data_IF_131205120093
#
_entry.id   IF_131205120093
#
_cell.length_a   1.000
_cell.length_b   1.000
_cell.length_c   1.000
_cell.angle_alpha   90.00
_cell.angle_beta   90.00
_cell.angle_gamma   90.00
#
_symmetry.space_group_name_H-M   'P 1'
#
loop_
_entity.id
_entity.type
_entity.pdbx_description
1 polymer ?
#
# COMPACT_ATOMS: atom_id res chain seq x y z
N UNK A 1 0.93 1.04 19.64
CA UNK A 1 -0.20 1.76 19.81
C UNK A 1 -1.00 1.00 20.01
N UNK A 2 -2.01 1.80 20.73
CA UNK A 2 -3.35 0.82 21.78
C UNK A 2 -4.22 1.18 21.07
N UNK A 3 -5.41 0.41 21.11
CA UNK A 3 -6.93 0.22 20.65
C UNK A 3 -7.41 1.20 20.25
N UNK A 4 -6.98 2.37 21.38
CA UNK A 4 -7.91 3.94 21.28
C UNK A 4 -7.35 4.29 19.82
N UNK A 5 -6.12 4.03 20.29
CA UNK A 5 -5.27 5.15 18.88
C UNK A 5 -5.88 4.43 17.66
N UNK A 6 -6.24 3.25 17.10
CA UNK A 6 -6.46 2.33 15.86
C UNK A 6 -8.33 2.82 15.97
N UNK A 7 -8.98 3.10 16.64
CA UNK A 7 -10.53 3.69 16.61
C UNK A 7 -10.59 5.05 16.43
N UNK A 8 -9.50 6.18 17.03
CA UNK A 8 -9.39 7.56 16.16
C UNK A 8 -8.91 7.41 14.94
N UNK A 9 -8.05 6.45 14.60
CA UNK A 9 -7.44 6.42 12.94
C UNK A 9 -8.84 6.33 12.04
N UNK A 10 -9.27 4.83 12.12
CA UNK A 10 -10.55 4.76 11.59
C UNK A 10 -11.88 5.13 11.60
N UNK A 11 -11.75 5.89 12.61
CA UNK A 11 -12.97 6.94 13.19
C UNK A 11 -13.03 8.38 12.35
N UNK A 12 -11.30 8.33 12.15
CA UNK A 12 -10.74 9.80 11.74
C UNK A 12 -11.27 9.57 10.37
N UNK A 13 -10.35 8.44 9.65
CA UNK A 13 -10.61 7.95 8.18
C UNK A 13 -12.06 8.02 7.60
N UNK A 14 -12.90 7.34 8.52
CA UNK A 14 -14.35 6.86 8.21
C UNK A 14 -15.40 7.98 8.29
N UNK A 15 -15.27 9.39 9.09
CA UNK A 15 -15.34 10.42 8.80
C UNK A 15 -15.20 11.74 7.82
N UNK A 16 -13.91 11.42 7.53
CA UNK A 16 -13.13 12.20 6.25
C UNK A 16 -14.03 11.47 5.22
N UNK A 17 -14.51 10.02 4.65
CA UNK A 17 -14.83 9.15 3.68
C UNK A 17 -16.24 9.48 3.87
N UNK A 18 -16.71 10.21 5.06
CA UNK A 18 -18.85 10.18 4.63
C UNK A 18 -18.89 12.00 3.97
N UNK A 19 -18.11 12.66 3.69
CA UNK A 19 -17.96 13.49 3.22
C UNK A 19 -18.24 13.57 1.80
N UNK A 20 -17.84 12.87 0.94
CA UNK A 20 -17.84 13.23 -0.25
C UNK A 20 -18.14 11.47 -1.10
N UNK A 21 -19.31 11.81 -1.78
CA UNK A 21 -20.04 10.24 -2.25
C UNK A 21 -19.09 9.77 -3.03
N UNK A 22 -18.03 10.10 -3.81
CA UNK A 22 -17.27 9.22 -4.47
C UNK A 22 -16.19 9.20 -4.26
N UNK A 23 -15.63 9.90 -3.27
CA UNK A 23 -14.11 9.76 -2.89
C UNK A 23 -14.10 8.69 -1.61
N UNK A 24 -15.16 8.48 -0.79
CA UNK A 24 -15.61 7.18 0.17
C UNK A 24 -15.59 5.78 -0.51
N UNK A 25 -15.73 5.16 -1.85
CA UNK A 25 -14.85 4.35 -2.81
C UNK A 25 -13.41 4.18 -3.14
N UNK A 26 -12.97 5.56 -3.14
CA UNK A 26 -11.50 5.80 -3.59
C UNK A 26 -10.64 5.47 -2.45
N UNK A 27 -11.03 5.50 -0.99
CA UNK A 27 -10.27 5.25 0.18
C UNK A 27 -11.31 4.25 0.92
N UNK A 28 -12.15 3.34 0.28
CA UNK A 28 -12.95 2.56 1.46
C UNK A 28 -11.95 1.01 0.80
N UNK A 29 -12.14 0.82 -0.24
CA UNK A 29 -11.75 -0.14 -0.86
C UNK A 29 -9.97 -0.06 -0.57
N UNK A 30 -8.94 0.66 -0.56
CA UNK A 30 -7.66 0.52 -0.69
C UNK A 30 -7.43 -0.06 1.46
N UNK A 31 -8.25 1.05 2.25
CA UNK A 31 -8.64 1.14 3.50
C UNK A 31 -8.99 -0.54 4.04
N UNK A 32 -9.87 -0.85 3.27
CA UNK A 32 -10.10 -2.78 3.23
C UNK A 32 -9.47 -3.06 3.23
N UNK A 33 -8.38 -3.18 1.82
CA UNK A 33 -7.42 -4.49 1.67
C UNK A 33 -6.23 -3.99 2.14
N UNK A 34 -6.01 -2.93 3.17
CA UNK A 34 -4.86 -2.57 3.67
C UNK A 34 -4.70 -3.33 5.29
N UNK A 35 -6.88 -3.41 5.98
CA UNK A 35 -7.07 -3.98 6.95
C UNK A 35 -6.85 -5.47 6.48
N UNK A 36 -7.38 -5.74 5.94
CA UNK A 36 -7.31 -7.78 5.24
C UNK A 36 -5.42 -7.96 5.28
N UNK A 37 -4.95 -7.27 4.41
CA UNK A 37 -3.65 -7.82 4.96
C UNK A 37 -2.68 -7.62 6.16
N UNK A 38 -3.40 -6.67 6.70
CA UNK A 38 -2.94 -6.26 8.52
C UNK A 38 -3.28 -7.79 9.10
N UNK A 39 -4.20 -7.89 9.25
CA UNK A 39 -5.17 -9.14 9.78
C UNK A 39 -4.06 -10.17 9.29
N UNK A 40 -4.08 -10.79 7.98
CA UNK A 40 -3.61 -12.08 7.58
C UNK A 40 -2.28 -11.78 7.91
N UNK A 41 -1.02 -10.95 7.87
CA UNK A 41 0.10 -10.96 8.31
C UNK A 41 0.26 -11.30 9.64
N UNK A 42 -0.68 -10.60 10.69
CA UNK A 42 -0.80 -11.05 12.01
C UNK A 42 -0.54 -11.97 12.32
N UNK A 43 -1.82 -12.98 11.55
CA UNK A 43 -2.13 -14.19 11.84
C UNK A 43 -0.81 -15.11 11.29
N UNK A 44 -0.31 -14.97 10.20
CA UNK A 44 1.34 -15.62 10.28
C UNK A 44 2.69 -14.98 10.93
N UNK A 45 1.91 -14.53 11.78
CA UNK A 45 3.51 -14.11 12.64
C UNK A 45 4.65 -13.74 12.36
N UNK A 46 3.95 -12.25 11.47
CA UNK A 46 5.05 -11.61 11.45
C UNK A 46 5.33 -10.99 12.68
N UNK A 47 6.81 -10.29 12.39
CA UNK A 47 7.03 -9.41 13.33
C UNK A 47 5.93 -7.92 13.43
N UNK A 48 5.41 -7.19 14.58
CA UNK A 48 4.69 -5.94 14.68
C UNK A 48 5.32 -4.95 13.92
N UNK A 49 6.62 -4.29 13.34
CA UNK A 49 6.75 -3.81 12.62
C UNK A 49 6.97 -3.93 11.45
N UNK A 50 7.01 -5.50 10.78
CA UNK A 50 6.72 -5.58 9.23
C UNK A 50 5.68 -5.63 8.93
N UNK A 51 4.32 -5.78 9.54
CA UNK A 51 3.04 -5.99 9.54
C UNK A 51 2.80 -4.51 8.73
N UNK A 52 2.84 -3.46 9.70
CA UNK A 52 2.06 -2.38 8.50
C UNK A 52 2.90 -1.70 7.35
N UNK A 53 4.38 -1.61 7.23
CA UNK A 53 4.49 -1.85 6.20
C UNK A 53 4.11 -2.66 5.03
N UNK A 54 4.20 -3.52 5.32
CA UNK A 54 3.79 -5.03 4.08
C UNK A 54 2.41 -4.52 4.19
N UNK A 55 1.69 -4.39 5.25
CA UNK A 55 0.07 -4.21 5.11
C UNK A 55 -0.69 -3.67 4.09
N UNK A 56 0.24 -2.10 4.29
CA UNK A 56 0.19 -1.41 3.54
C UNK A 56 0.58 -1.13 1.99
N UNK A 57 1.83 -2.41 1.69
CA UNK A 57 2.05 -2.27 0.57
C UNK A 57 1.33 -3.55 -0.13
N UNK A 58 0.63 -4.14 0.51
CA UNK A 58 -0.20 -5.50 0.02
C UNK A 58 -1.63 -4.51 0.00
N UNK A 59 -1.93 -4.57 0.58
CA UNK A 59 -3.59 -3.66 0.43
C UNK A 59 -3.28 -2.86 -0.48
N UNK A 60 -2.37 -2.25 -1.14
CA UNK A 60 -2.12 -0.80 -2.27
C UNK A 60 -2.12 -2.13 -3.30
N UNK A 61 -1.15 -2.85 -3.51
CA UNK A 61 -1.24 -3.75 -4.54
C UNK A 61 -2.75 -4.56 -4.70
N UNK A 62 -3.19 -5.38 -3.73
CA UNK A 62 -4.53 -5.67 -3.83
C UNK A 62 -5.46 -4.27 -4.31
N UNK A 63 -5.70 -3.18 -4.16
CA UNK A 63 -5.93 -2.12 -5.06
C UNK A 63 -6.01 -1.78 -6.12
N UNK A 64 -4.44 -2.03 -6.67
CA UNK A 64 -4.15 -1.94 -7.56
C UNK A 64 -4.46 -3.04 -8.94
N UNK A 65 -4.57 -4.72 -8.09
CA UNK A 65 -5.06 -5.92 -9.03
C UNK A 65 -6.46 -5.76 -8.84
N UNK A 66 -7.41 -4.93 -8.21
CA UNK A 66 -9.02 -4.71 -8.91
C UNK A 66 -9.23 -3.93 -9.80
N UNK A 67 -7.91 -2.57 -9.74
CA UNK A 67 -7.86 -1.96 -10.58
C UNK A 67 -8.01 -1.94 -12.16
N UNK A 68 -7.06 -3.11 -12.00
CA UNK A 68 -6.90 -4.06 -13.39
C UNK A 68 -7.79 -4.77 -13.83
N UNK A 69 -8.59 -5.35 -12.97
CA UNK A 69 -9.32 -6.46 -13.15
C UNK A 69 -10.68 -5.34 -13.68
N UNK A 70 -11.03 -4.22 -13.18
CA UNK A 70 -12.32 -3.42 -13.55
C UNK A 70 -11.96 -2.82 -14.79
N UNK A 71 -10.43 -2.45 -14.93
CA UNK A 71 -10.23 -1.68 -16.64
C UNK A 71 -10.50 -2.65 -17.53
N UNK A 72 -9.90 -3.88 -17.35
CA UNK A 72 -10.35 -5.14 -18.41
C UNK A 72 -12.07 -5.02 -18.45
N UNK A 73 -12.46 -5.36 -17.69
CA UNK A 73 -13.59 -5.47 -17.88
C UNK A 73 -14.72 -4.39 -18.84
N UNK A 74 -13.87 -3.48 -18.55
CA UNK A 74 -14.61 -1.97 -19.49
C UNK A 74 -13.84 -2.13 -19.99
N UNK A 75 -13.10 -3.08 -21.08
CA UNK A 75 -12.69 -3.07 -22.36
C UNK A 75 -11.57 -1.99 -22.90
N UNK A 76 -10.69 -2.15 -21.49
CA UNK A 76 -9.34 -2.07 -21.65
C UNK A 76 -8.11 -2.39 -22.58
N UNK A 77 -7.61 -1.67 -23.41
CA UNK A 77 -6.16 -2.17 -24.00
C UNK A 77 -5.18 -2.89 -23.40
N UNK A 78 -4.61 -3.91 -24.61
CA UNK A 78 -2.88 -4.80 -23.83
C UNK A 78 -2.40 -3.99 -23.21
N UNK A 79 -2.05 -2.40 -23.37
CA UNK A 79 -1.10 -1.17 -23.00
C UNK A 79 -1.72 -1.18 -21.28
N UNK A 80 -3.01 -0.85 -20.72
CA UNK A 80 -3.23 -1.09 -19.46
C UNK A 80 -2.66 -1.65 -18.55
N UNK A 81 -3.37 -3.54 -19.46
CA UNK A 81 -2.55 -4.57 -18.69
C UNK A 81 -1.10 -4.41 -18.26
N UNK A 82 -0.31 -3.83 -19.33
CA UNK A 82 1.27 -4.43 -18.73
C UNK A 82 1.46 -3.15 -18.06
N UNK A 83 1.05 -1.99 -17.71
CA UNK A 83 1.81 -0.75 -16.82
C UNK A 83 0.70 -1.16 -15.70
N UNK A 84 -0.24 -1.62 -15.70
CA UNK A 84 -0.80 -1.96 -13.82
C UNK A 84 -0.71 -3.32 -13.55
N UNK A 85 -0.66 -3.70 -14.65
CA UNK A 85 -0.53 -5.85 -14.17
C UNK A 85 1.22 -6.21 -13.97
N UNK A 86 1.92 -5.16 -14.67
CA UNK A 86 3.55 -4.92 -13.93
C UNK A 86 3.84 -4.55 -12.50
N UNK A 87 2.77 -3.02 -12.22
CA UNK A 87 3.36 -2.62 -11.28
C UNK A 87 2.30 -3.69 -10.05
N UNK A 88 1.63 -4.20 -10.47
CA UNK A 88 0.84 -5.35 -9.28
C UNK A 88 1.61 -5.79 -8.79
N UNK A 89 2.24 -7.06 -10.10
CA UNK A 89 3.44 -7.88 -10.19
C UNK A 89 4.72 -7.36 -9.33
N UNK A 90 5.14 -6.33 -9.74
CA UNK A 90 6.62 -5.72 -8.50
C UNK A 90 6.36 -5.45 -7.22
N UNK A 91 4.55 -4.64 -6.94
CA UNK A 91 4.37 -5.00 -5.29
C UNK A 91 4.43 -6.01 -4.66
N UNK A 92 3.53 -7.10 -5.17
CA UNK A 92 2.78 -8.35 -4.88
C UNK A 92 4.44 -9.57 -4.76
N UNK A 93 5.54 -8.71 -5.52
CA UNK A 93 7.18 -9.88 -5.29
C UNK A 93 7.88 -9.19 -4.64
N UNK A 94 7.80 -7.88 -4.11
CA UNK A 94 8.43 -7.41 -2.96
C UNK A 94 7.48 -7.81 -1.38
N UNK A 95 6.34 -7.91 -1.57
CA UNK A 95 5.48 -7.77 -0.15
C UNK A 95 5.94 -9.43 0.16
N UNK A 96 5.85 -10.20 -0.93
CA UNK A 96 6.08 -11.82 -0.88
C UNK A 96 7.47 -11.97 0.01
N UNK A 97 8.59 -11.21 -0.52
CA UNK A 97 9.86 -11.28 -0.68
C UNK A 97 10.08 -11.41 1.21
N UNK A 98 9.35 -9.53 1.59
CA UNK A 98 9.50 -8.94 2.98
C UNK A 98 8.52 -9.85 3.66
N UNK A 99 7.72 -11.02 3.51
CA UNK A 99 7.18 -12.12 4.61
C UNK A 99 8.02 -12.96 4.42
N UNK A 100 8.33 -13.45 3.72
CA UNK A 100 8.96 -14.87 3.23
C UNK A 100 10.64 -14.37 4.45
N UNK A 101 10.92 -13.60 3.80
CA UNK A 101 12.41 -13.36 3.96
C UNK A 101 12.71 -12.64 4.95
N UNK A 102 11.85 -11.51 5.71
CA UNK A 102 12.12 -10.66 6.95
C UNK A 102 13.24 -10.23 7.14
N UNK A 103 13.81 -9.35 5.59
CA UNK A 103 15.35 -9.22 5.86
C UNK A 103 15.25 -7.42 5.23
N UNK A 104 16.91 -6.78 6.03
CA UNK A 104 16.64 -5.92 5.36
C UNK A 104 16.73 -5.16 4.23
N UNK A 105 17.33 -6.05 3.37
CA UNK A 105 17.01 -5.32 1.99
C UNK A 105 16.08 -5.64 1.12
N UNK A 106 14.82 -6.57 1.31
CA UNK A 106 13.37 -6.60 1.06
C UNK A 106 12.83 -4.62 1.62
N UNK A 107 12.69 -4.75 2.91
CA UNK A 107 12.88 -3.18 3.32
C UNK A 107 13.40 -1.78 2.79
N UNK A 108 14.72 -2.22 1.96
CA UNK A 108 14.99 -1.28 1.33
C UNK A 108 14.62 -0.91 -0.06
N UNK A 109 14.30 -1.99 -1.08
CA UNK A 109 14.17 -2.85 -2.07
C UNK A 109 12.88 -1.83 -1.88
N UNK A 110 11.51 -2.52 -1.28
CA UNK A 110 10.14 -1.71 -1.28
C UNK A 110 10.31 0.19 -1.08
N UNK A 111 11.33 0.66 0.17
CA UNK A 111 10.95 1.98 0.42
C UNK A 111 11.51 2.78 -1.31
N UNK A 112 12.78 2.15 -2.04
CA UNK A 112 13.62 2.81 -3.33
C UNK A 112 12.15 2.56 -4.41
N UNK A 113 11.58 1.61 -4.23
CA UNK A 113 10.30 1.18 -5.94
C UNK A 113 9.38 2.56 -4.82
N UNK A 114 9.03 2.94 -3.26
CA UNK A 114 7.78 3.40 -3.84
C UNK A 114 8.53 4.74 -3.96
N UNK A 115 9.35 5.53 -3.47
CA UNK A 115 10.25 6.62 -4.02
C UNK A 115 10.12 6.93 -5.66
N UNK A 116 10.22 5.44 -6.26
CA UNK A 116 10.30 5.67 -7.82
C UNK A 116 9.20 5.89 -8.27
N UNK A 117 7.75 5.13 -7.66
CA UNK A 117 6.94 5.26 -8.05
C UNK A 117 6.14 6.69 -7.94
N UNK A 118 6.75 7.32 -6.14
CA UNK A 118 6.18 8.41 -6.19
C UNK A 118 6.24 9.47 -7.74
N UNK A 119 7.90 9.40 -8.34
CA UNK A 119 8.05 9.93 -8.72
C UNK A 119 7.37 10.55 -10.33
N UNK A 120 6.99 8.72 -10.72
CA UNK A 120 6.13 8.53 -12.06
C UNK A 120 4.85 8.70 -11.56
N UNK A 121 4.04 9.04 -10.27
CA UNK A 121 2.96 9.17 -10.05
C UNK A 121 2.77 11.19 -10.19
N UNK A 122 4.10 11.80 -9.52
CA UNK A 122 3.97 13.35 -9.56
C UNK A 122 3.94 14.02 -10.74
N UNK A 123 5.03 12.94 -12.04
CA UNK A 123 5.17 13.42 -13.62
C UNK A 123 3.70 13.66 -13.78
N UNK A 124 2.70 12.39 -13.58
CA UNK A 124 1.20 12.04 -13.76
C UNK A 124 0.31 13.29 -13.60
N UNK A 125 0.69 13.72 -12.65
CA UNK A 125 0.08 14.88 -12.04
C UNK A 125 -0.39 15.74 -12.85
N UNK A 126 -0.19 16.39 -13.54
CA UNK A 126 -0.16 17.72 -14.90
C UNK A 126 -1.28 17.31 -15.60
N UNK A 127 -1.30 16.41 -15.96
CA UNK A 127 -2.06 15.86 -16.63
C UNK A 127 -3.64 14.82 -16.53
N UNK A 128 -3.76 14.82 -15.20
CA UNK A 128 -4.78 13.70 -14.91
C UNK A 128 -6.11 14.27 -14.23
N UNK A 129 -6.23 15.42 -14.52
CA UNK A 129 -7.49 15.96 -14.67
C UNK A 129 -8.73 15.55 -13.57
N UNK A 130 -9.36 14.86 -13.19
CA UNK A 130 -10.43 13.86 -12.37
C UNK A 130 -9.71 12.83 -11.32
N UNK A 131 -8.86 12.34 -12.16
CA UNK A 131 -7.93 11.41 -11.95
C UNK A 131 -6.93 11.54 -10.32
N UNK A 132 -6.87 12.96 -10.20
CA UNK A 132 -6.02 13.84 -9.29
C UNK A 132 -6.36 13.46 -7.76
N UNK A 133 -7.75 12.77 -7.31
CA UNK A 133 -7.60 12.17 -6.30
C UNK A 133 -7.70 11.02 -6.09
N UNK A 134 -7.65 10.36 -7.24
CA UNK A 134 -7.24 8.75 -7.42
C UNK A 134 -5.40 8.62 -6.89
N UNK A 135 -4.72 9.60 -7.80
CA UNK A 135 -2.95 9.89 -7.14
C UNK A 135 -3.01 10.41 -6.17
N UNK A 136 -3.69 10.86 -5.79
CA UNK A 136 -3.05 11.50 -3.86
C UNK A 136 -3.44 10.36 -2.90
N UNK A 137 -4.18 9.04 -3.28
CA UNK A 137 -4.69 8.54 -2.23
C UNK A 137 -3.17 7.39 -2.49
N UNK A 138 -3.11 7.02 -4.13
CA UNK A 138 -1.53 6.58 -4.37
C UNK A 138 -0.47 7.15 -3.79
N UNK A 139 -0.06 8.14 -4.03
CA UNK A 139 1.04 8.75 -3.58
C UNK A 139 0.84 8.43 -1.84
N UNK A 140 -0.86 9.36 -0.97
CA UNK A 140 -0.79 8.97 0.08
C UNK A 140 -0.35 7.58 0.93
N UNK A 141 -0.89 6.48 0.02
CA UNK A 141 -0.06 5.10 0.65
C UNK A 141 1.00 4.55 0.80
N UNK A 142 1.55 5.14 -0.42
CA UNK A 142 3.31 4.78 -0.64
C UNK A 142 4.21 5.60 0.76
N UNK A 143 3.30 7.01 1.12
CA UNK A 143 4.57 7.53 1.78
C UNK A 143 4.20 6.78 2.92
N UNK A 144 2.93 6.33 3.33
CA UNK A 144 2.71 5.44 4.73
C UNK A 144 3.60 4.03 4.81
N UNK A 145 4.03 3.54 3.59
CA UNK A 145 4.70 2.06 3.51
C UNK A 145 5.73 2.63 3.33
N UNK A 146 6.61 3.50 2.80
CA UNK A 146 8.18 4.27 2.82
C UNK A 146 8.10 4.65 4.70
N UNK A 147 7.17 5.03 5.30
CA UNK A 147 7.54 5.19 7.05
C UNK A 147 7.26 4.57 7.45
N UNK A 148 6.64 3.44 6.99
CA UNK A 148 6.19 2.17 8.13
C UNK A 148 7.70 1.11 8.09
N UNK A 149 8.27 1.31 6.45
CA UNK A 149 9.52 0.78 6.07
C UNK A 149 10.86 1.25 6.44
N UNK A 150 10.92 2.57 6.64
CA UNK A 150 11.89 3.40 7.22
C UNK A 150 11.91 3.55 9.06
N UNK A 151 10.97 2.97 9.44
CA UNK A 151 10.54 3.04 10.96
C UNK A 151 11.20 1.42 11.26
N UNK A 152 10.58 0.36 10.51
CA UNK A 152 11.47 -0.86 10.61
C UNK A 152 12.74 -0.93 10.84
N UNK A 153 13.17 -0.18 9.45
CA UNK A 153 14.58 -0.33 9.23
C UNK A 153 15.18 0.31 10.31
N UNK A 154 15.12 1.57 10.83
CA UNK A 154 15.63 1.85 11.80
C UNK A 154 15.50 1.46 13.66
N UNK A 155 15.03 0.16 13.68
CA UNK A 155 14.64 -0.46 14.90
C UNK A 155 14.89 -1.99 14.08
N UNK A 156 15.54 -2.69 13.42
CA UNK A 156 15.86 -4.15 12.84
C UNK A 156 16.21 -4.94 14.00
N UNK A 157 17.11 -4.52 14.87
CA UNK A 157 17.49 -5.09 16.40
C UNK A 157 16.54 -6.08 16.90
N UNK A 158 15.43 -5.44 16.70
CA UNK A 158 14.14 -5.66 17.55
C UNK A 158 13.68 -7.03 16.86
N UNK A 159 14.00 -6.82 15.31
CA UNK A 159 12.72 -7.84 14.01
C UNK A 159 13.40 -8.81 13.73
N UNK A 160 15.34 -8.72 13.68
CA UNK A 160 16.13 -10.00 14.04
C UNK A 160 15.55 -11.10 14.47
N UNK A 161 15.58 -11.87 14.30
CA UNK A 161 15.73 -13.35 15.08
C UNK A 161 17.44 -13.20 15.63
N UNK A 162 17.04 -13.20 17.47
CA UNK A 162 18.27 -13.71 18.50
C UNK A 162 19.22 -14.93 17.51
N UNK A 163 20.26 -14.48 17.26
CA UNK A 163 21.14 -15.25 16.63
C UNK A 163 21.92 -16.10 18.32
#
# INVERSE_FOLDING_TARGET
MTGKQIVVLVVGAIIGIAGLRYVGLLVLIPALSVAACWWIFTRLGLHPRLVLPLAVAGGHGIWFFIGTVMALAAGGGAQTLIEVGLETAIVLAIVAWGCVSRSRPALGVLIAYEIVSIGFNAMAWSGAGDLRPILAVHIGLRIVAIIGAALALGRWLEIAPSQ
#
